data_IF_816987260393
#
_entry.id   IF_816987260393
#
_cell.length_a   1.000
_cell.length_b   1.000
_cell.length_c   1.000
_cell.angle_alpha   90.00
_cell.angle_beta   90.00
_cell.angle_gamma   90.00
#
_symmetry.space_group_name_H-M   'P 1'
#
loop_
_entity.id
_entity.type
_entity.pdbx_description
1 polymer ?
#
# COMPACT_ATOMS: atom_id res chain seq x y z
N UNK A 1 -31.41 9.61 -17.42
CA UNK A 1 -29.67 9.38 -17.22
C UNK A 1 -29.15 8.99 -16.06
N UNK A 2 -28.99 8.49 -15.05
CA UNK A 2 -28.34 8.63 -14.02
C UNK A 2 -26.70 8.67 -14.31
N UNK A 3 -25.66 9.87 -14.29
CA UNK A 3 -24.39 9.29 -14.55
C UNK A 3 -23.92 8.84 -13.23
N UNK A 4 -23.48 7.26 -13.28
CA UNK A 4 -23.13 6.32 -12.29
C UNK A 4 -22.19 7.24 -11.43
N UNK A 5 -22.53 7.94 -10.59
CA UNK A 5 -20.83 8.35 -9.68
C UNK A 5 -19.87 7.94 -9.86
N UNK A 6 -18.94 8.39 -10.28
CA UNK A 6 -17.28 8.27 -10.62
C UNK A 6 -16.79 7.56 -9.38
N UNK A 7 -16.63 6.41 -8.89
CA UNK A 7 -16.34 5.83 -7.85
C UNK A 7 -14.97 6.86 -7.45
N UNK A 8 -15.21 7.29 -6.04
CA UNK A 8 -14.62 7.90 -5.02
C UNK A 8 -12.86 7.98 -5.33
N UNK A 9 -12.66 6.32 -5.78
CA UNK A 9 -11.11 5.88 -6.65
C UNK A 9 -10.85 6.53 -7.78
N UNK A 10 -11.59 6.41 -8.50
CA UNK A 10 -11.33 7.01 -10.05
C UNK A 10 -10.48 7.92 -9.88
N UNK A 11 -10.41 8.88 -9.31
CA UNK A 11 -9.85 10.52 -9.27
C UNK A 11 -7.94 10.31 -8.04
N UNK A 12 -8.26 9.32 -7.67
CA UNK A 12 -7.22 9.14 -6.96
C UNK A 12 -6.51 8.11 -7.31
N UNK A 13 -7.00 6.80 -8.50
CA UNK A 13 -6.02 5.96 -9.42
C UNK A 13 -4.77 6.68 -10.40
N UNK A 14 -5.16 8.03 -10.29
CA UNK A 14 -3.96 8.77 -11.25
C UNK A 14 -2.88 8.48 -10.41
N UNK A 15 -3.10 8.50 -9.41
CA UNK A 15 -1.74 8.77 -7.73
C UNK A 15 -1.55 7.60 -7.37
N UNK A 16 -2.64 6.81 -6.68
CA UNK A 16 -2.85 5.42 -6.04
C UNK A 16 -3.19 4.34 -6.08
N UNK A 17 -2.50 3.35 -6.33
CA UNK A 17 -3.07 2.01 -6.58
C UNK A 17 -3.97 1.36 -5.68
N UNK A 18 -3.73 1.34 -4.71
CA UNK A 18 -4.34 1.49 -3.31
C UNK A 18 -3.62 1.99 -2.02
N UNK A 19 -4.50 1.97 -1.08
CA UNK A 19 -4.22 2.10 -0.02
C UNK A 19 -4.41 0.51 1.42
N UNK A 20 -3.30 0.25 2.18
CA UNK A 20 -3.06 -0.77 2.53
C UNK A 20 -3.13 -1.01 4.25
N UNK A 21 -3.84 -1.73 4.75
CA UNK A 21 -3.47 -1.62 6.31
C UNK A 21 -2.90 -2.73 6.86
N UNK A 22 -1.63 -2.66 7.65
CA UNK A 22 -1.15 -3.92 7.73
C UNK A 22 -1.16 -4.09 9.24
N UNK A 23 -1.60 -4.78 10.09
CA UNK A 23 -1.62 -5.21 11.42
C UNK A 23 -0.38 -6.07 12.17
N UNK A 24 0.12 -6.14 13.44
CA UNK A 24 0.67 -7.46 13.58
C UNK A 24 -0.11 -8.23 14.48
N UNK A 25 -0.41 -9.53 14.04
CA UNK A 25 -0.92 -11.18 14.49
C UNK A 25 0.15 -11.46 15.06
N UNK A 26 -0.49 -12.07 16.17
CA UNK A 26 0.44 -12.99 17.54
C UNK A 26 1.24 -14.56 16.18
N UNK A 27 -0.11 -15.04 15.61
CA UNK A 27 0.59 -16.17 15.09
C UNK A 27 0.71 -16.01 13.76
N UNK A 28 0.64 -14.64 13.32
CA UNK A 28 1.37 -14.81 11.62
C UNK A 28 2.29 -13.93 11.63
N UNK A 29 2.23 -12.91 12.40
CA UNK A 29 3.38 -12.09 12.52
C UNK A 29 2.52 -10.74 11.91
N UNK A 30 3.29 -9.85 10.70
CA UNK A 30 2.65 -8.88 9.84
C UNK A 30 1.61 -9.68 8.99
N UNK A 31 0.34 -9.23 9.12
CA UNK A 31 -0.58 -9.46 8.39
C UNK A 31 -1.59 -8.13 7.41
N UNK A 32 -1.66 -8.57 6.27
CA UNK A 32 -2.59 -7.39 5.84
C UNK A 32 -4.28 -7.42 6.07
N UNK A 33 -4.39 -6.54 6.77
CA UNK A 33 -6.27 -6.53 7.46
C UNK A 33 -6.87 -6.00 6.18
N UNK A 34 -6.65 -4.66 5.74
CA UNK A 34 -7.30 -4.03 4.55
C UNK A 34 -6.73 -3.89 3.56
N UNK A 35 -7.61 -3.14 2.32
CA UNK A 35 -6.92 -3.04 1.25
C UNK A 35 -8.38 -2.25 0.60
N UNK A 36 -8.08 -0.91 0.20
CA UNK A 36 -8.77 0.11 -0.30
C UNK A 36 -8.04 0.38 -1.79
N UNK A 37 -8.66 0.51 -2.65
CA UNK A 37 -10.16 -0.25 -2.59
C UNK A 37 -10.10 -1.49 -2.74
N UNK A 38 -11.18 -2.09 -2.47
CA UNK A 38 -11.65 -3.84 -1.87
C UNK A 38 -11.83 -4.45 -3.21
N UNK A 39 -11.63 -4.34 -4.39
CA UNK A 39 -12.01 -4.52 -5.75
C UNK A 39 -10.53 -4.62 -6.12
N UNK A 40 -9.61 -4.02 -5.66
CA UNK A 40 -7.91 -3.70 -5.92
C UNK A 40 -7.31 -5.12 -5.24
N UNK A 41 -7.09 -6.23 -6.60
CA UNK A 41 -6.32 -7.37 -6.18
C UNK A 41 -4.95 -7.50 -6.42
N UNK A 42 -4.14 -7.40 -4.97
CA UNK A 42 -2.15 -7.74 -5.18
C UNK A 42 -2.29 -9.12 -5.16
N UNK A 43 -1.38 -9.92 -6.01
CA UNK A 43 -0.79 -11.03 -5.41
C UNK A 43 -0.30 -11.54 -4.33
N UNK A 44 -0.32 -12.65 -3.44
CA UNK A 44 -0.26 -13.12 -2.45
C UNK A 44 1.29 -12.73 -2.73
N UNK A 45 2.18 -12.61 -3.68
CA UNK A 45 3.93 -12.40 -3.17
C UNK A 45 3.85 -10.68 -2.85
N UNK A 46 3.04 -10.01 -3.59
CA UNK A 46 2.84 -8.81 -3.47
C UNK A 46 2.74 -8.07 -1.93
N UNK A 47 1.39 -9.19 -1.75
CA UNK A 47 0.57 -8.93 -0.15
C UNK A 47 1.65 -9.43 0.84
N UNK A 48 3.05 -10.22 0.93
CA UNK A 48 3.62 -10.86 1.55
C UNK A 48 4.97 -9.31 1.58
N UNK A 49 5.23 -9.22 0.71
CA UNK A 49 5.91 -7.97 0.43
C UNK A 49 5.83 -6.75 1.22
N UNK A 50 4.84 -6.74 0.99
CA UNK A 50 4.21 -5.26 1.24
C UNK A 50 4.03 -5.40 2.74
N UNK A 51 3.55 -6.82 3.36
CA UNK A 51 3.39 -6.54 4.94
C UNK A 51 4.45 -6.71 5.53
N UNK A 52 6.01 -7.57 5.52
CA UNK A 52 7.01 -7.23 5.96
C UNK A 52 7.85 -6.08 5.81
N UNK A 53 7.34 -5.37 4.36
CA UNK A 53 8.07 -4.21 4.28
C UNK A 53 7.56 -2.76 5.24
N UNK A 54 6.51 -3.35 5.58
CA UNK A 54 4.99 -2.52 6.44
C UNK A 54 5.63 -1.94 7.77
N UNK A 55 6.96 -2.73 8.36
CA UNK A 55 7.21 -2.57 10.04
C UNK A 55 8.43 -1.99 9.70
N UNK A 56 9.23 -1.10 10.59
CA UNK A 56 10.86 -0.97 10.20
C UNK A 56 11.55 -2.27 11.27
N UNK A 57 12.82 -2.64 10.29
CA UNK A 57 13.46 -3.91 10.80
C UNK A 57 13.94 -3.63 11.73
N UNK A 58 13.73 -2.57 12.69
CA UNK A 58 14.10 -2.71 13.98
C UNK A 58 13.43 -2.16 15.50
N UNK A 59 12.61 -2.68 16.24
CA UNK A 59 11.85 -2.91 17.34
C UNK A 59 12.75 -1.46 18.23
N UNK A 60 13.66 -1.63 18.48
CA UNK A 60 14.34 -0.73 19.63
C UNK A 60 14.16 0.35 18.94
N UNK A 61 13.72 1.81 19.84
CA UNK A 61 13.16 2.73 19.80
C UNK A 61 12.43 3.53 18.54
N UNK A 62 11.47 2.90 18.27
CA UNK A 62 10.65 3.23 17.34
C UNK A 62 9.27 2.88 18.18
N UNK A 63 9.42 3.90 19.59
CA UNK A 63 7.99 4.29 20.11
C UNK A 63 7.54 5.66 19.56
N UNK A 64 6.05 5.60 19.25
CA UNK A 64 5.94 6.56 18.52
C UNK A 64 5.08 6.56 16.88
N UNK A 65 5.31 7.12 16.07
CA UNK A 65 4.93 7.36 14.81
C UNK A 65 6.47 7.20 14.08
N UNK A 66 6.41 6.53 12.93
CA UNK A 66 7.73 6.33 11.72
C UNK A 66 7.38 6.09 10.84
N UNK A 67 7.93 6.97 9.67
CA UNK A 67 7.28 7.42 8.41
C UNK A 67 8.68 6.88 7.48
N UNK A 68 8.40 5.82 6.68
CA UNK A 68 9.46 5.34 5.98
C UNK A 68 8.77 5.16 4.67
N UNK A 69 9.69 4.75 3.45
CA UNK A 69 9.40 4.00 1.80
C UNK A 69 10.10 2.93 1.56
N UNK A 70 9.48 1.91 0.82
CA UNK A 70 10.10 0.50 0.43
C UNK A 70 9.39 0.82 -1.29
N UNK A 71 10.52 0.35 -2.47
CA UNK A 71 10.23 -0.35 -3.51
C UNK A 71 9.84 -2.03 -3.76
N UNK A 72 9.12 -2.28 -4.33
CA UNK A 72 8.69 -3.23 -4.28
C UNK A 72 8.54 -3.67 -6.08
N UNK A 73 8.93 -5.20 -6.72
CA UNK A 73 8.70 -5.26 -7.73
C UNK A 73 7.06 -5.88 -8.21
N UNK A 74 6.55 -4.94 -9.26
CA UNK A 74 5.58 -5.28 -9.46
C UNK A 74 5.09 -6.81 -10.10
N UNK A 75 4.30 -8.10 -9.29
CA UNK A 75 4.34 -9.39 -10.50
C UNK A 75 3.75 -9.42 -11.61
N UNK A 76 4.36 -9.78 -13.04
CA UNK A 76 3.31 -9.85 -13.78
C UNK A 76 1.81 -10.84 -13.78
N UNK A 77 1.01 -9.56 -13.54
CA UNK A 77 -0.53 -10.38 -13.35
C UNK A 77 -1.51 -9.29 -13.52
N UNK A 78 -2.70 -9.45 -14.37
CA UNK A 78 -4.07 -8.29 -14.24
C UNK A 78 -3.26 -6.93 -13.83
N UNK A 79 -3.49 -5.94 -15.04
CA UNK A 79 -3.44 -4.98 -15.01
C UNK A 79 -4.45 -4.13 -14.95
N UNK A 80 -4.65 -3.38 -14.26
CA UNK A 80 -5.65 -2.52 -13.49
C UNK A 80 -6.62 -2.01 -15.15
N UNK A 81 -7.80 -2.20 -15.53
CA UNK A 81 -8.18 -1.77 -16.41
C UNK A 81 -8.06 -0.51 -16.69
N UNK A 82 -7.56 0.39 -16.14
CA UNK A 82 -7.77 1.92 -15.73
C UNK A 82 -6.24 2.18 -16.72
N UNK A 83 -5.00 1.65 -17.17
CA UNK A 83 -3.68 1.36 -17.40
C UNK A 83 -3.91 1.40 -19.34
N UNK A 84 -5.35 1.98 -20.00
CA UNK A 84 -5.62 1.76 -20.70
C UNK A 84 -5.56 3.84 -21.77
N UNK A 85 -6.19 4.37 -20.34
CA UNK A 85 -6.45 4.77 -20.85
C UNK A 85 -5.33 6.39 -19.83
N UNK A 86 -4.70 5.71 -18.65
CA UNK A 86 -3.13 6.64 -18.63
C UNK A 86 -2.20 6.53 -19.66
N UNK A 87 -1.95 5.18 -20.88
CA UNK A 87 -1.30 5.55 -21.89
C UNK A 87 -1.29 6.58 -22.72
N UNK A 88 -2.15 7.13 -22.82
CA UNK A 88 -2.34 8.49 -23.41
C UNK A 88 -1.51 9.47 -23.00
N UNK A 89 -1.95 10.15 -21.75
CA UNK A 89 -1.53 10.80 -20.57
C UNK A 89 -0.10 10.84 -20.30
N UNK A 90 1.11 9.14 -20.36
CA UNK A 90 1.76 8.61 -19.83
C UNK A 90 3.09 9.33 -21.03
N UNK A 91 2.65 8.81 -22.89
CA UNK A 91 2.99 9.22 -23.45
C UNK A 91 3.32 10.62 -23.76
N UNK A 92 2.41 11.85 -22.90
CA UNK A 92 2.76 13.29 -23.24
C UNK A 92 3.77 13.30 -22.34
N UNK A 93 4.37 13.20 -21.33
CA UNK A 93 5.44 13.22 -20.06
C UNK A 93 5.98 13.15 -19.97
N UNK A 94 7.05 14.08 -19.34
CA UNK A 94 8.80 13.83 -19.96
C UNK A 94 9.06 12.60 -19.23
N UNK A 95 9.99 12.20 -19.90
CA UNK A 95 10.37 10.75 -19.31
C UNK A 95 10.31 10.45 -17.58
N UNK A 96 11.08 11.65 -16.97
CA UNK A 96 10.96 11.76 -15.21
C UNK A 96 9.81 11.67 -14.52
N UNK A 97 8.95 11.94 -15.59
CA UNK A 97 7.02 11.90 -15.00
C UNK A 97 6.73 10.94 -15.70
N UNK A 98 7.31 9.60 -15.96
CA UNK A 98 6.14 8.76 -16.33
C UNK A 98 6.12 7.71 -15.48
N UNK A 99 4.99 7.19 -15.33
CA UNK A 99 4.59 5.88 -14.43
C UNK A 99 5.49 4.78 -14.69
N UNK A 100 6.36 4.52 -13.40
CA UNK A 100 6.94 3.07 -13.37
C UNK A 100 5.89 2.02 -13.87
N UNK A 101 6.56 0.73 -14.52
CA UNK A 101 5.45 0.26 -14.71
C UNK A 101 6.06 -1.40 -14.25
N UNK A 102 7.26 -1.57 -13.29
CA UNK A 102 7.79 -2.36 -13.05
C UNK A 102 7.88 -2.47 -11.58
N UNK A 103 7.07 -1.60 -10.88
CA UNK A 103 7.71 -1.43 -9.19
C UNK A 103 5.87 -0.67 -8.65
N UNK A 104 6.14 -1.08 -7.52
CA UNK A 104 4.84 -0.30 -6.26
C UNK A 104 5.83 0.47 -5.67
N UNK A 105 5.70 1.46 -5.83
CA UNK A 105 6.02 2.61 -4.51
C UNK A 105 5.08 2.43 -3.05
N UNK A 106 5.95 1.86 -1.84
CA UNK A 106 5.26 2.13 -0.66
C UNK A 106 5.67 2.85 0.01
N UNK A 107 4.63 4.30 0.36
CA UNK A 107 4.99 5.24 1.45
C UNK A 107 4.31 4.40 2.94
N UNK A 108 4.91 4.71 3.95
CA UNK A 108 4.41 3.53 5.71
C UNK A 108 4.52 4.61 6.84
N UNK A 109 3.51 4.70 7.25
CA UNK A 109 2.91 5.80 8.54
C UNK A 109 2.98 4.28 9.13
N UNK A 110 3.87 4.14 10.43
CA UNK A 110 3.85 3.06 11.06
C UNK A 110 3.61 3.72 12.71
N UNK A 111 2.53 3.22 13.55
CA UNK A 111 2.42 3.39 15.35
C UNK A 111 2.87 2.09 15.53
N UNK A 112 3.54 2.72 16.36
CA UNK A 112 3.63 1.51 17.69
C UNK A 112 3.74 2.11 18.76
N UNK A 113 2.91 1.89 20.08
CA UNK A 113 2.53 2.31 20.91
C UNK A 113 2.10 1.60 22.18
N UNK A 114 2.78 1.39 23.71
CA UNK A 114 1.96 0.69 24.42
C UNK A 114 1.06 0.55 24.73
N UNK A 115 0.64 -0.90 24.53
CA UNK A 115 -1.06 -1.22 25.20
C UNK A 115 -0.92 -2.81 26.00
N UNK A 116 -1.20 -2.16 27.52
CA UNK A 116 -1.11 -3.07 28.10
C UNK A 116 -2.01 -4.04 28.39
N UNK A 117 -3.54 -3.73 27.51
CA UNK A 117 -4.64 -4.64 27.02
C UNK A 117 -4.36 -5.59 25.99
N UNK A 118 -3.24 -5.33 25.64
CA UNK A 118 -2.84 -6.25 24.18
C UNK A 118 -2.17 -7.62 24.86
N UNK A 119 -1.81 -8.89 24.46
CA UNK A 119 -0.84 -9.67 25.18
C UNK A 119 0.52 -9.45 24.88
N UNK A 120 0.84 -8.75 23.83
CA UNK A 120 2.31 -8.55 23.25
C UNK A 120 2.43 -7.28 24.11
N UNK A 121 1.84 -6.31 24.79
CA UNK A 121 2.20 -5.09 25.28
C UNK A 121 2.16 -4.36 24.15
N UNK A 122 2.01 -3.91 23.23
CA UNK A 122 2.48 -2.85 21.82
C UNK A 122 1.20 -3.13 21.13
N UNK A 123 0.39 -1.95 21.17
CA UNK A 123 -0.09 -1.89 19.31
C UNK A 123 0.59 -1.22 18.46
N UNK A 124 0.57 -2.63 17.51
CA UNK A 124 1.56 -1.84 16.18
C UNK A 124 0.29 -1.80 15.18
N UNK A 125 0.65 -0.81 13.81
CA UNK A 125 -0.45 -1.12 12.78
C UNK A 125 0.49 -0.40 11.89
N UNK A 126 0.27 0.12 10.21
CA UNK A 126 0.75 0.82 9.29
C UNK A 126 0.13 0.82 8.50
N UNK A 127 -0.25 2.30 7.74
CA UNK A 127 -0.90 2.72 7.02
C UNK A 127 0.33 2.55 5.58
N UNK A 128 -0.33 2.23 4.47
CA UNK A 128 0.41 1.97 3.15
C UNK A 128 -0.22 2.63 2.23
N UNK A 129 0.56 3.70 1.43
CA UNK A 129 0.20 4.16 0.84
C UNK A 129 1.00 3.84 -0.62
N UNK A 130 0.16 2.97 -1.86
CA UNK A 130 1.08 2.53 -3.09
C UNK A 130 0.57 3.27 -3.66
N UNK A 131 1.36 3.27 -4.86
CA UNK A 131 1.89 4.24 -6.00
C UNK A 131 2.15 3.13 -7.13
#
# INVERSE_FOLDING_TARGET
>A
GARAAAAPWARFSAWLECVCVVTFDLELGQALELVYPSDFRLTDKEKSSICYLSFPDSHSGCLGDTQFSFRIRQCSGQRSPWHAEDRHYNSGAPMSLQREPAHYFGYVYFRQVKDSSVQRGYFQKSLVLVS
#
